data_IF_687161892309
#
_entry.id   IF_687161892309
#
_cell.length_a   1.000
_cell.length_b   1.000
_cell.length_c   1.000
_cell.angle_alpha   90.00
_cell.angle_beta   90.00
_cell.angle_gamma   90.00
#
_symmetry.space_group_name_H-M   'P 1'
#
loop_
_entity.id
_entity.type
_entity.pdbx_description
1 polymer ?
#
# COMPACT_ATOMS: atom_id res chain seq x y z
N UNK A 1 -1.56 6.91 6.84
CA UNK A 1 -2.80 7.81 6.86
C UNK A 1 -4.28 7.50 6.91
N UNK A 2 -5.03 7.39 8.27
CA UNK A 2 -5.89 7.02 9.14
C UNK A 2 -7.35 7.07 7.86
N UNK A 3 -7.49 8.25 7.11
CA UNK A 3 -8.29 8.69 6.24
C UNK A 3 -8.43 7.41 4.95
N UNK A 4 -6.71 7.17 4.24
CA UNK A 4 -6.77 6.22 3.72
C UNK A 4 -6.97 5.35 3.32
N UNK A 5 -6.42 4.27 5.25
CA UNK A 5 -7.03 2.87 5.37
C UNK A 5 -8.72 2.81 5.12
N UNK A 6 -9.21 4.03 5.79
CA UNK A 6 -10.53 3.60 6.28
C UNK A 6 -11.04 3.44 4.69
N UNK A 7 -10.86 4.10 3.82
CA UNK A 7 -11.30 3.90 2.21
C UNK A 7 -10.44 2.60 1.57
N UNK A 8 -9.74 2.13 2.26
CA UNK A 8 -9.18 0.98 1.50
C UNK A 8 -10.78 -0.04 2.48
N UNK A 9 -10.12 -0.26 3.61
CA UNK A 9 -11.38 -1.39 4.17
C UNK A 9 -12.67 -1.04 3.46
N UNK A 10 -13.13 -0.73 3.06
CA UNK A 10 -14.39 0.14 2.45
C UNK A 10 -14.54 -0.24 1.22
N UNK A 11 -13.23 -0.65 0.68
CA UNK A 11 -13.54 -1.27 -0.86
C UNK A 11 -13.41 -0.46 -1.97
N UNK A 12 -13.14 1.29 -1.20
CA UNK A 12 -12.98 2.37 -2.11
C UNK A 12 -11.43 2.73 -2.61
N UNK A 13 -10.88 1.77 -3.27
CA UNK A 13 -9.57 2.16 -3.32
C UNK A 13 -9.10 3.39 -3.92
N UNK A 14 -9.72 3.49 -4.69
CA UNK A 14 -9.56 5.17 -6.05
C UNK A 14 -9.55 6.15 -4.69
N UNK A 15 -10.45 6.28 -4.09
CA UNK A 15 -10.50 7.34 -2.62
C UNK A 15 -8.97 7.18 -1.96
N UNK A 16 -9.24 5.79 -1.65
CA UNK A 16 -7.81 5.36 -0.78
C UNK A 16 -6.89 6.23 -1.30
N UNK A 17 -6.39 5.93 -2.80
CA UNK A 17 -5.12 6.27 -3.77
C UNK A 17 -5.31 7.64 -3.85
N UNK A 18 -5.95 8.68 -3.98
CA UNK A 18 -6.05 9.58 -3.97
C UNK A 18 -6.04 10.58 -2.77
N UNK A 19 -6.09 9.50 -1.39
CA UNK A 19 -5.61 10.07 -0.03
C UNK A 19 -4.38 10.23 0.35
N UNK A 20 -3.63 8.39 -0.45
CA UNK A 20 -2.24 8.49 -0.16
C UNK A 20 -1.50 9.37 -1.30
N UNK A 21 -1.88 9.91 -2.41
CA UNK A 21 -1.45 10.84 -3.39
C UNK A 21 -1.09 12.35 -2.23
N UNK A 22 -2.75 12.71 -2.12
CA UNK A 22 -2.09 14.19 -1.08
C UNK A 22 -1.40 14.02 -0.14
N UNK A 23 -0.92 12.59 0.86
CA UNK A 23 0.30 12.84 1.63
C UNK A 23 1.40 12.78 1.19
N UNK A 24 1.40 12.20 0.00
CA UNK A 24 2.53 12.20 -0.37
C UNK A 24 2.97 13.45 -0.85
N UNK A 25 2.15 14.47 -1.10
CA UNK A 25 2.63 15.86 -1.30
C UNK A 25 3.22 16.87 -0.05
N UNK A 26 2.88 16.42 0.85
CA UNK A 26 2.79 17.16 2.15
C UNK A 26 4.21 16.69 3.04
N UNK A 27 4.31 15.08 2.82
CA UNK A 27 5.11 14.52 3.39
C UNK A 27 5.93 13.61 2.42
N UNK A 28 7.18 13.62 1.49
CA UNK A 28 7.50 12.88 0.49
C UNK A 28 8.33 11.35 0.90
N UNK A 29 8.31 11.01 2.58
CA UNK A 29 8.68 10.12 3.08
C UNK A 29 8.02 9.67 3.71
N UNK A 30 6.54 9.80 3.44
CA UNK A 30 5.06 8.91 4.46
C UNK A 30 4.98 7.37 3.59
N UNK A 31 5.78 6.33 4.55
CA UNK A 31 6.28 4.86 4.49
C UNK A 31 4.56 4.33 3.85
N UNK A 32 3.76 4.71 5.37
CA UNK A 32 2.94 4.13 5.31
C UNK A 32 1.80 4.46 3.90
N UNK A 33 2.30 5.44 2.83
CA UNK A 33 1.22 5.97 1.91
C UNK A 33 1.74 5.39 1.02
N UNK A 34 3.04 5.17 0.96
CA UNK A 34 3.73 4.88 -0.39
C UNK A 34 3.41 3.38 -0.68
N UNK A 35 3.09 2.49 0.93
CA UNK A 35 3.28 1.21 0.74
C UNK A 35 1.41 0.97 -0.01
N UNK A 36 0.76 2.06 0.79
CA UNK A 36 -0.80 1.53 0.50
C UNK A 36 -1.01 1.97 -0.77
N UNK A 37 -0.48 3.26 -1.30
CA UNK A 37 -0.56 3.21 -2.87
C UNK A 37 -0.14 1.98 -3.61
N UNK A 38 0.35 1.56 -3.29
CA UNK A 38 0.88 0.46 -4.34
C UNK A 38 -0.02 -0.96 -4.01
N UNK A 39 -0.74 -1.25 -2.83
CA UNK A 39 -1.77 -2.13 -2.48
C UNK A 39 -3.01 -1.12 -3.12
N UNK A 40 -3.35 -0.17 -3.25
CA UNK A 40 -4.15 -0.12 -3.77
C UNK A 40 -4.35 0.08 -5.21
N UNK A 41 -3.37 0.57 -5.95
CA UNK A 41 -3.12 0.15 -7.21
C UNK A 41 -2.82 -1.35 -7.89
N UNK A 42 -2.50 -2.13 -7.05
CA UNK A 42 -2.79 -3.66 -7.47
C UNK A 42 -4.08 -4.07 -7.42
N UNK A 43 -5.13 -3.53 -5.99
CA UNK A 43 -6.58 -3.57 -5.84
C UNK A 43 -7.11 -3.42 -7.07
N UNK A 44 -7.07 -2.38 -7.67
CA UNK A 44 -7.42 -1.54 -9.12
C UNK A 44 -7.40 -2.29 -10.25
N UNK A 45 -6.30 -3.65 -10.59
CA UNK A 45 -5.74 -3.85 -11.36
C UNK A 45 -4.31 -3.05 -12.23
N UNK A 46 -3.88 -1.51 -11.50
CA UNK A 46 -2.91 -1.13 -11.99
C UNK A 46 -1.71 -2.16 -11.35
N UNK A 47 -1.57 -2.92 -11.99
CA UNK A 47 -0.05 -3.98 -11.50
C UNK A 47 1.07 -3.20 -12.01
N UNK A 48 1.15 -2.62 -12.84
CA UNK A 48 2.58 -2.15 -13.53
C UNK A 48 3.08 -1.01 -12.89
N UNK A 49 1.95 0.08 -11.90
CA UNK A 49 1.98 1.19 -11.35
C UNK A 49 2.39 0.62 -10.13
N UNK A 50 1.69 -0.33 -9.67
CA UNK A 50 1.80 -0.76 -7.98
C UNK A 50 3.10 -1.16 -8.13
N UNK A 51 3.78 -1.72 -8.88
CA UNK A 51 5.24 -2.38 -9.16
C UNK A 51 6.41 -0.74 -8.94
N UNK A 52 5.86 -0.03 -9.74
CA UNK A 52 7.07 0.79 -10.06
C UNK A 52 6.90 1.61 -8.45
N UNK A 53 5.42 1.81 -8.06
CA UNK A 53 5.73 2.74 -6.52
C UNK A 53 6.42 1.41 -5.29
N UNK A 54 5.72 0.28 -5.73
CA UNK A 54 6.56 -0.37 -4.60
C UNK A 54 8.01 -0.49 -4.68
N UNK A 55 8.83 -0.48 -5.60
CA UNK A 55 10.18 -0.55 -5.95
C UNK A 55 10.83 0.79 -5.73
N UNK A 56 10.14 1.40 -5.79
CA UNK A 56 10.77 3.05 -5.51
C UNK A 56 10.47 2.92 -4.11
N UNK A 57 10.05 2.48 -3.04
CA UNK A 57 10.01 2.27 -1.97
C UNK A 57 11.09 1.12 -1.74
N UNK A 58 11.28 0.27 -2.09
CA UNK A 58 12.34 -0.97 -1.89
C UNK A 58 13.75 -0.23 -2.44
N UNK A 59 13.96 1.00 -3.08
CA UNK A 59 15.23 1.24 -2.93
C UNK A 59 15.15 2.15 -1.72
N UNK A 60 14.48 2.52 -0.66
CA UNK A 60 15.11 2.92 0.71
C UNK A 60 14.93 1.67 1.37
N UNK A 61 14.32 0.55 1.31
CA UNK A 61 14.41 -0.21 2.56
C UNK A 61 14.48 -1.99 1.48
N UNK A 62 15.68 -2.28 1.21
CA UNK A 62 16.14 -3.32 -0.25
C UNK A 62 15.51 -4.68 0.87
N UNK A 63 16.06 -4.80 1.98
CA UNK A 63 15.65 -5.48 2.66
C UNK A 63 14.27 -6.00 3.05
N UNK A 64 13.32 -5.16 2.81
CA UNK A 64 11.75 -5.80 3.70
C UNK A 64 11.17 -7.18 2.74
N UNK A 65 10.48 -7.43 3.42
CA UNK A 65 9.66 -8.69 3.00
C UNK A 65 8.11 -8.63 3.56
N UNK A 66 7.22 -9.43 2.99
CA UNK A 66 5.50 -9.32 3.49
C UNK A 66 5.81 -9.82 5.04
N UNK A 67 7.00 -10.59 5.34
CA UNK A 67 7.29 -11.05 6.50
C UNK A 67 7.27 -9.97 7.76
N UNK A 68 8.21 -9.05 7.56
CA UNK A 68 9.05 -7.91 7.96
C UNK A 68 7.84 -6.88 7.74
N UNK A 69 7.22 -6.09 6.81
CA UNK A 69 6.63 -5.00 6.82
C UNK A 69 5.48 -4.80 7.89
N UNK A 70 5.34 -3.34 8.34
CA UNK A 70 4.38 -3.24 9.03
C UNK A 70 2.98 -3.48 8.70
N UNK A 71 1.95 -4.27 9.39
CA UNK A 71 0.75 -4.63 9.61
C UNK A 71 -0.07 -3.96 9.85
N UNK A 72 -0.35 -2.86 9.56
CA UNK A 72 -1.57 -2.42 10.03
C UNK A 72 -2.73 -2.77 10.52
N UNK A 73 -3.18 -2.54 12.13
CA UNK A 73 -4.26 -3.39 13.36
C UNK A 73 -5.85 -3.34 12.31
N UNK A 74 -5.83 -3.74 11.46
CA UNK A 74 -7.35 -3.79 10.87
C UNK A 74 -7.92 -4.92 11.85
N UNK A 75 -9.34 -4.42 11.77
CA UNK A 75 -10.23 -5.06 12.73
C UNK A 75 -10.40 -6.53 12.06
N UNK A 76 -10.61 -6.50 10.90
CA UNK A 76 -10.84 -7.74 9.69
C UNK A 76 -9.47 -8.48 9.66
N UNK A 77 -9.51 -9.61 9.76
CA UNK A 77 -8.14 -10.35 9.11
C UNK A 77 -8.44 -10.33 7.73
N UNK A 78 -9.95 -10.14 7.12
CA UNK A 78 -9.81 -10.24 5.22
C UNK A 78 -9.30 -9.06 4.93
N UNK A 79 -8.98 -7.90 5.69
CA UNK A 79 -8.58 -6.75 4.85
C UNK A 79 -7.15 -6.66 5.48
N UNK A 80 -6.55 -7.28 6.22
CA UNK A 80 -5.16 -7.73 6.25
C UNK A 80 -4.83 -8.32 5.16
N UNK A 81 -5.33 -9.94 4.91
CA UNK A 81 -5.12 -9.97 3.92
C UNK A 81 -5.26 -9.73 2.58
N UNK A 82 -6.28 -9.06 2.10
CA UNK A 82 -6.12 -8.28 0.86
C UNK A 82 -4.73 -7.04 0.41
N UNK A 83 -4.59 -6.34 1.78
CA UNK A 83 -3.23 -6.18 1.79
C UNK A 83 -1.96 -6.00 1.93
N UNK A 84 -1.83 -7.42 2.14
CA UNK A 84 -0.78 -8.57 1.74
C UNK A 84 -0.72 -9.37 0.43
N UNK A 85 -1.90 -9.64 0.12
CA UNK A 85 -1.80 -9.42 -1.60
C UNK A 85 -2.05 -8.42 -2.30
N UNK A 86 -1.94 -7.22 -2.43
CA UNK A 86 -1.55 -6.19 -2.90
C UNK A 86 -0.46 -5.89 -2.77
N UNK A 87 0.42 -6.06 -2.18
CA UNK A 87 1.78 -6.06 -2.30
C UNK A 87 2.47 -7.86 -2.42
N UNK A 88 1.93 -8.38 -2.40
CA UNK A 88 2.61 -9.44 -3.24
C UNK A 88 2.40 -9.34 -4.88
N UNK A 89 1.33 -8.79 -5.10
CA UNK A 89 1.15 -8.59 -6.86
C UNK A 89 2.01 -8.02 -7.22
N UNK A 90 2.45 -6.46 -6.32
CA UNK A 90 3.03 -5.44 -6.65
C UNK A 90 5.04 -6.28 -6.58
N UNK A 91 4.87 -7.30 -5.87
CA UNK A 91 6.66 -7.78 -6.40
C UNK A 91 6.96 -7.88 -5.27
N UNK A 92 6.25 -7.63 -3.72
CA UNK A 92 6.88 -8.02 -2.46
C UNK A 92 7.27 -9.20 -2.30
N UNK A 93 8.62 -9.39 -1.86
CA UNK A 93 8.75 -11.44 -1.54
C UNK A 93 8.00 -11.29 -0.01
N UNK A 94 7.97 -12.65 0.09
CA UNK A 94 7.76 -13.21 1.24
C UNK A 94 8.68 -13.17 2.27
#
# INVERSE_FOLDING_TARGET
>A
NALAQCHFVAGRYQQALECCEKSQLRRSDSHEAMILTAVCQSQLGHLEAAQVSLQEWRETYPNMTIARIYKPPFQNAGDLDRYLDGLRQAGLPE
#
